data_IF_294582297863
#
_entry.id   IF_294582297863
#
_cell.length_a   1.000
_cell.length_b   1.000
_cell.length_c   1.000
_cell.angle_alpha   90.00
_cell.angle_beta   90.00
_cell.angle_gamma   90.00
#
_symmetry.space_group_name_H-M   'P 1'
#
loop_
_entity.id
_entity.type
_entity.pdbx_description
1 polymer ?
#
# COMPACT_ATOMS: atom_id res chain seq x y z
N UNK A 1 13.63 -0.36 -19.73
CA UNK A 1 13.89 -0.51 -18.62
C UNK A 1 13.00 -1.02 -17.56
N UNK A 2 13.44 -1.58 -16.62
CA UNK A 2 12.35 -2.52 -15.58
C UNK A 2 11.17 -1.53 -14.77
N UNK A 3 10.28 -2.03 -14.77
CA UNK A 3 9.54 -0.71 -14.68
C UNK A 3 9.46 -0.76 -12.49
N UNK A 4 10.36 -1.82 -12.54
CA UNK A 4 10.44 -1.63 -10.77
C UNK A 4 11.26 -0.66 -10.70
N UNK A 5 12.60 -0.44 -11.16
CA UNK A 5 13.39 0.35 -11.38
C UNK A 5 13.30 1.95 -11.72
N UNK A 6 12.03 1.85 -12.85
CA UNK A 6 11.88 3.86 -12.70
C UNK A 6 10.64 4.05 -11.78
N UNK A 7 9.90 2.93 -11.02
CA UNK A 7 8.68 3.17 -10.14
C UNK A 7 9.77 3.85 -8.83
N UNK A 8 10.64 3.31 -8.32
CA UNK A 8 12.32 3.09 -7.99
C UNK A 8 12.69 4.64 -7.64
N UNK A 9 12.84 5.45 -9.02
CA UNK A 9 13.29 6.23 -9.23
C UNK A 9 12.36 7.61 -8.80
N UNK A 10 11.00 7.95 -8.82
CA UNK A 10 10.28 8.23 -8.74
C UNK A 10 9.68 8.26 -6.96
N UNK A 11 9.77 7.09 -6.10
CA UNK A 11 9.92 7.24 -4.64
C UNK A 11 11.18 8.33 -4.30
N UNK A 12 12.47 7.78 -5.13
CA UNK A 12 13.82 8.47 -4.98
C UNK A 12 13.50 10.18 -5.02
N UNK A 13 12.57 10.62 -6.24
CA UNK A 13 12.39 12.24 -6.66
C UNK A 13 11.25 12.79 -5.39
N UNK A 14 10.23 11.93 -5.06
CA UNK A 14 9.40 11.87 -3.84
C UNK A 14 10.02 12.29 -3.15
N UNK A 15 11.22 11.44 -2.13
CA UNK A 15 11.85 11.78 -1.06
C UNK A 15 12.95 13.17 -1.00
N UNK A 16 13.72 13.73 -2.26
CA UNK A 16 14.51 14.56 -2.43
C UNK A 16 13.60 15.76 -2.53
N UNK A 17 12.37 15.92 -3.01
CA UNK A 17 11.73 17.08 -3.76
C UNK A 17 10.56 17.45 -3.20
N UNK A 18 9.99 16.77 -2.19
CA UNK A 18 8.67 17.14 -1.30
C UNK A 18 8.85 18.16 -1.22
N UNK A 19 9.86 18.54 0.02
CA UNK A 19 10.04 19.78 0.57
C UNK A 19 10.04 21.04 -0.63
N UNK A 20 10.30 21.04 -1.53
CA UNK A 20 10.63 21.91 -2.48
C UNK A 20 8.63 22.37 -3.35
N UNK A 21 8.23 21.00 -3.52
CA UNK A 21 6.72 21.10 -4.07
C UNK A 21 5.46 21.90 -3.43
N UNK A 22 5.44 23.13 -3.15
CA UNK A 22 4.49 23.72 -2.89
C UNK A 22 3.28 23.39 -3.43
N UNK A 23 2.98 23.35 -4.40
CA UNK A 23 1.58 23.57 -4.68
C UNK A 23 1.36 22.14 -5.61
N UNK A 24 -0.35 21.88 -5.83
CA UNK A 24 -0.84 20.95 -6.83
C UNK A 24 -0.47 20.83 -8.02
N UNK A 25 -0.15 21.98 -8.36
CA UNK A 25 0.32 22.04 -9.84
C UNK A 25 1.92 21.33 -9.95
N UNK A 26 2.67 21.96 -8.95
CA UNK A 26 3.74 21.33 -8.82
C UNK A 26 3.85 19.78 -8.12
N UNK A 27 3.09 19.44 -7.61
CA UNK A 27 2.36 18.21 -7.29
C UNK A 27 2.11 17.23 -8.67
N UNK A 28 1.29 17.63 -9.65
CA UNK A 28 0.83 17.17 -10.49
C UNK A 28 2.04 16.83 -11.69
N UNK A 29 2.97 17.80 -11.67
CA UNK A 29 4.05 17.98 -12.52
C UNK A 29 5.50 17.06 -12.20
N UNK A 30 5.92 17.01 -10.89
CA UNK A 30 6.94 16.49 -10.32
C UNK A 30 6.64 15.10 -10.04
N UNK A 31 5.08 14.35 -9.65
CA UNK A 31 5.01 13.62 -8.58
C UNK A 31 4.26 12.76 -10.17
N UNK A 32 2.62 13.14 -10.19
CA UNK A 32 1.96 12.64 -10.87
C UNK A 32 2.40 11.98 -12.60
N UNK A 33 2.72 12.92 -13.58
CA UNK A 33 3.19 13.05 -14.60
C UNK A 33 3.99 11.63 -14.87
N UNK A 34 5.09 12.21 -13.96
CA UNK A 34 6.33 10.63 -13.78
C UNK A 34 5.38 9.44 -13.94
N UNK A 35 4.52 9.64 -12.72
CA UNK A 35 4.02 8.07 -12.36
C UNK A 35 3.41 7.73 -13.49
N UNK A 36 2.93 8.68 -14.53
CA UNK A 36 1.64 8.28 -15.71
C UNK A 36 2.38 7.54 -17.04
N UNK A 37 4.07 8.03 -17.24
CA UNK A 37 4.83 7.70 -18.11
C UNK A 37 5.65 6.61 -17.63
N UNK A 38 5.73 6.21 -16.17
CA UNK A 38 5.81 4.88 -15.67
C UNK A 38 5.26 3.67 -16.56
N UNK A 39 3.96 4.05 -16.11
CA UNK A 39 2.67 3.18 -16.60
C UNK A 39 2.60 3.42 -17.97
N UNK A 40 3.58 3.88 -18.77
CA UNK A 40 3.85 3.89 -20.06
C UNK A 40 2.43 4.62 -21.22
N UNK A 41 2.08 5.76 -20.52
CA UNK A 41 0.99 6.76 -21.15
C UNK A 41 1.66 7.89 -21.23
N UNK A 42 1.46 8.40 -22.91
CA UNK A 42 2.35 9.30 -23.84
C UNK A 42 1.73 10.55 -23.13
N UNK A 43 2.12 11.11 -21.83
CA UNK A 43 1.57 12.21 -20.70
C UNK A 43 1.53 13.50 -22.03
N UNK A 44 2.86 13.28 -23.57
CA UNK A 44 2.73 14.62 -23.95
C UNK A 44 1.53 14.49 -25.63
N UNK A 45 1.13 13.56 -25.55
CA UNK A 45 0.26 13.29 -26.51
C UNK A 45 -1.24 13.59 -25.50
N UNK A 46 -1.89 14.58 -26.35
CA UNK A 46 -3.34 15.01 -25.66
C UNK A 46 -4.73 14.39 -26.51
N UNK A 47 -4.11 12.87 -27.41
CA UNK A 47 -5.49 12.20 -27.32
C UNK A 47 -5.19 10.90 -26.47
N UNK A 48 -4.04 11.07 -25.64
CA UNK A 48 -3.94 9.86 -24.68
C UNK A 48 -4.01 10.48 -23.13
N UNK A 49 -3.46 11.41 -22.71
CA UNK A 49 -3.32 11.94 -21.81
C UNK A 49 -4.23 13.37 -21.98
N UNK A 50 -5.41 13.70 -21.86
CA UNK A 50 -6.07 14.87 -21.54
C UNK A 50 -5.71 15.62 -20.27
N UNK A 51 -5.40 16.93 -20.16
CA UNK A 51 -5.32 17.46 -19.11
C UNK A 51 -6.97 18.63 -19.12
N UNK A 52 -7.38 18.95 -17.69
CA UNK A 52 -8.05 19.51 -17.77
C UNK A 52 -9.47 19.11 -18.18
N UNK A 53 -9.80 17.90 -18.08
CA UNK A 53 -10.75 17.43 -18.80
C UNK A 53 -11.68 17.57 -18.43
N UNK A 54 -13.01 17.67 -19.31
CA UNK A 54 -14.72 18.35 -19.20
C UNK A 54 -15.29 17.29 -19.70
N UNK A 55 -16.45 16.34 -18.95
CA UNK A 55 -17.81 16.10 -20.11
C UNK A 55 -18.40 17.20 -20.08
N UNK A 56 -18.88 16.89 -21.74
CA UNK A 56 -19.83 17.83 -22.27
C UNK A 56 -21.17 17.71 -21.71
N UNK A 57 -22.18 16.88 -20.82
CA UNK A 57 -22.90 16.66 -20.34
C UNK A 57 -23.13 17.26 -18.96
N UNK A 58 -23.63 18.52 -19.18
CA UNK A 58 -24.55 19.08 -18.25
C UNK A 58 -23.80 19.41 -16.29
N UNK A 59 -22.37 19.29 -16.32
CA UNK A 59 -22.26 19.22 -15.05
C UNK A 59 -22.11 20.63 -14.67
N UNK A 60 -22.05 21.04 -13.31
CA UNK A 60 -21.53 22.29 -12.88
C UNK A 60 -20.75 23.25 -13.36
N UNK A 61 -21.21 24.07 -14.41
CA UNK A 61 -20.53 24.82 -15.37
C UNK A 61 -19.06 25.39 -15.02
N UNK A 62 -17.58 24.96 -15.90
CA UNK A 62 -16.86 24.97 -15.52
C UNK A 62 -15.82 24.29 -14.28
N UNK A 63 -16.86 23.07 -13.88
CA UNK A 63 -15.86 22.22 -13.24
C UNK A 63 -14.67 21.06 -14.31
N UNK A 64 -13.79 20.73 -13.86
CA UNK A 64 -12.54 19.73 -14.40
C UNK A 64 -11.99 18.89 -13.57
N UNK A 65 -11.61 17.92 -14.36
CA UNK A 65 -10.46 16.72 -13.75
C UNK A 65 -9.63 16.95 -14.00
N UNK A 66 -8.29 16.57 -13.63
CA UNK A 66 -7.04 17.31 -13.69
C UNK A 66 -6.67 16.34 -15.01
N UNK A 67 -6.68 15.15 -15.02
CA UNK A 67 -6.29 14.30 -16.47
C UNK A 67 -7.67 13.17 -16.46
N UNK A 68 -7.61 12.78 -17.68
CA UNK A 68 -8.13 11.73 -18.68
C UNK A 68 -7.22 10.84 -19.19
N UNK A 69 -7.05 9.57 -19.10
CA UNK A 69 -6.51 8.67 -19.91
C UNK A 69 -7.56 8.25 -21.08
N UNK A 70 -7.17 8.30 -22.52
CA UNK A 70 -8.28 7.70 -23.34
C UNK A 70 -7.92 6.44 -23.75
N UNK A 71 -8.76 5.60 -23.92
CA UNK A 71 -8.06 4.43 -25.21
C UNK A 71 -9.19 4.54 -26.00
N UNK A 72 -9.07 4.36 -27.23
CA UNK A 72 -10.06 4.26 -28.35
C UNK A 72 -10.97 5.51 -28.84
N UNK A 73 -10.16 6.42 -28.22
CA UNK A 73 -10.75 7.66 -28.60
C UNK A 73 -11.95 8.04 -27.51
N UNK A 74 -12.17 7.25 -26.26
CA UNK A 74 -12.78 7.70 -25.41
C UNK A 74 -12.56 7.67 -24.30
N UNK A 75 -12.47 9.00 -23.00
CA UNK A 75 -12.51 8.70 -21.59
C UNK A 75 -12.56 7.02 -20.92
N UNK A 76 -11.48 6.36 -20.46
CA UNK A 76 -11.04 5.23 -20.16
C UNK A 76 -11.07 5.22 -18.53
N UNK A 77 -9.76 6.38 -17.91
CA UNK A 77 -9.86 6.47 -16.59
C UNK A 77 -9.64 8.31 -16.16
N UNK A 78 -10.33 8.79 -15.25
CA UNK A 78 -10.19 9.98 -14.85
C UNK A 78 -9.07 9.84 -13.66
N UNK A 79 -8.47 11.07 -13.43
CA UNK A 79 -7.18 11.40 -12.38
C UNK A 79 -7.84 12.96 -11.84
N UNK A 80 -7.76 12.78 -10.22
CA UNK A 80 -7.99 13.73 -9.86
C UNK A 80 -6.67 14.13 -8.98
N UNK A 81 -5.65 14.93 -9.19
CA UNK A 81 -4.47 15.29 -8.06
C UNK A 81 -4.98 16.25 -6.99
N UNK A 82 -4.09 16.32 -6.28
CA UNK A 82 -4.05 16.93 -4.77
C UNK A 82 -2.50 17.58 -4.23
N UNK A 83 -2.34 18.12 -3.83
CA UNK A 83 -1.15 18.73 -2.95
C UNK A 83 -0.68 17.91 -2.01
N UNK A 84 0.66 17.26 -3.01
CA UNK A 84 1.04 16.31 -1.85
C UNK A 84 1.01 16.32 -0.34
N UNK A 85 1.00 17.54 0.47
CA UNK A 85 0.65 17.47 1.48
C UNK A 85 -0.72 17.40 2.08
N UNK A 86 -1.53 17.20 1.38
CA UNK A 86 -3.43 17.17 1.29
C UNK A 86 -3.25 15.86 1.96
N UNK A 87 -4.48 15.25 2.93
CA UNK A 87 -4.75 14.13 3.00
C UNK A 87 -6.13 13.90 2.14
N UNK A 88 -6.03 13.08 1.18
CA UNK A 88 -6.99 12.40 0.48
C UNK A 88 -8.60 12.00 0.80
N UNK A 89 -8.86 12.01 1.73
CA UNK A 89 -10.40 11.71 2.44
C UNK A 89 -11.50 12.99 2.35
N UNK A 90 -12.05 12.25 1.66
CA UNK A 90 -13.62 13.30 0.92
C UNK A 90 -13.51 14.09 -0.35
N UNK A 91 -11.96 14.18 -0.76
CA UNK A 91 -11.42 15.09 -2.54
C UNK A 91 -12.08 14.13 -3.51
N UNK A 92 -12.97 12.91 -3.51
CA UNK A 92 -13.16 12.29 -4.31
C UNK A 92 -14.89 12.95 -5.31
N UNK A 93 -14.84 13.81 -4.92
CA UNK A 93 -16.57 14.62 -5.20
C UNK A 93 -16.69 14.64 -6.69
N UNK A 94 -15.31 15.42 -7.60
CA UNK A 94 -14.92 15.50 -8.75
C UNK A 94 -15.06 14.68 -9.77
N UNK A 95 -14.83 12.97 -8.93
CA UNK A 95 -14.08 11.93 -9.34
C UNK A 95 -15.79 11.59 -10.02
N UNK A 96 -16.40 11.56 -8.29
CA UNK A 96 -17.99 10.71 -8.72
C UNK A 96 -18.87 11.70 -9.61
N UNK A 97 -18.55 12.95 -9.99
CA UNK A 97 -19.88 13.20 -10.90
C UNK A 97 -19.55 13.27 -12.20
N UNK A 98 -17.98 13.13 -12.68
CA UNK A 98 -17.53 12.76 -13.66
C UNK A 98 -17.77 11.46 -14.36
N UNK A 99 -17.18 10.28 -13.27
CA UNK A 99 -17.20 9.16 -13.25
C UNK A 99 -18.69 8.78 -14.09
N UNK A 100 -19.70 9.04 -13.22
CA UNK A 100 -20.59 8.35 -13.09
C UNK A 100 -21.81 9.39 -14.44
N UNK A 101 -21.21 10.18 -15.23
CA UNK A 101 -22.04 10.63 -16.30
C UNK A 101 -21.22 10.31 -17.61
N UNK A 102 -20.38 9.20 -17.45
CA UNK A 102 -19.76 8.70 -18.71
C UNK A 102 -19.58 7.14 -19.06
N UNK A 103 -20.35 6.26 -19.22
CA UNK A 103 -20.16 4.95 -19.00
C UNK A 103 -19.13 4.41 -19.68
N UNK A 104 -17.62 4.73 -20.41
CA UNK A 104 -16.78 4.51 -21.01
C UNK A 104 -15.83 4.58 -19.96
N UNK A 105 -15.79 5.07 -18.72
CA UNK A 105 -14.97 5.60 -17.59
C UNK A 105 -14.96 4.12 -16.70
N UNK A 106 -13.63 3.66 -17.19
CA UNK A 106 -13.93 2.20 -16.31
C UNK A 106 -13.30 2.54 -14.66
N UNK A 107 -11.77 3.19 -14.32
CA UNK A 107 -11.11 3.82 -13.29
C UNK A 107 -11.60 5.28 -13.12
N UNK A 108 -11.52 5.44 -11.65
CA UNK A 108 -11.22 6.74 -11.14
C UNK A 108 -9.62 6.86 -10.17
N UNK A 109 -8.94 7.60 -10.05
CA UNK A 109 -7.53 7.94 -9.46
C UNK A 109 -7.73 8.71 -8.51
N UNK A 110 -8.08 8.94 -7.25
CA UNK A 110 -7.58 10.17 -6.64
C UNK A 110 -5.93 9.77 -6.26
N UNK A 111 -5.24 11.23 -6.02
CA UNK A 111 -3.96 11.17 -5.72
C UNK A 111 -3.58 12.66 -5.04
N UNK A 112 -2.16 12.14 -4.39
CA UNK A 112 -1.84 13.45 -4.07
C UNK A 112 0.08 13.38 -4.65
N UNK A 113 -0.13 12.39 -5.58
CA UNK A 113 1.35 12.13 -6.02
C UNK A 113 2.18 11.43 -5.16
N UNK A 114 1.85 10.72 -3.92
CA UNK A 114 2.51 9.35 -3.12
C UNK A 114 1.80 8.87 -2.83
N UNK A 115 0.08 8.77 -2.17
CA UNK A 115 -0.85 7.94 -2.36
C UNK A 115 -1.65 8.16 -3.86
N UNK A 116 -1.87 6.77 -4.04
CA UNK A 116 -3.25 6.60 -5.23
C UNK A 116 -3.93 5.84 -4.72
N UNK A 117 -5.46 6.31 -4.82
CA UNK A 117 -6.72 5.45 -4.61
C UNK A 117 -7.35 4.97 -5.63
N UNK A 118 -7.13 3.75 -6.21
CA UNK A 118 -8.15 3.39 -7.51
C UNK A 118 -9.12 2.96 -6.73
N UNK A 119 -10.71 3.46 -8.00
CA UNK A 119 -12.09 3.62 -7.71
C UNK A 119 -12.54 2.80 -8.70
N UNK A 120 -13.24 1.85 -9.04
CA UNK A 120 -14.52 1.24 -10.25
C UNK A 120 -15.59 1.04 -9.67
N UNK A 121 -16.42 0.42 -10.56
CA UNK A 121 -18.20 0.85 -10.18
C UNK A 121 -18.45 -1.13 -9.84
N UNK A 122 -17.82 -1.87 -8.78
CA UNK A 122 -18.41 -3.27 -8.30
C UNK A 122 -19.44 -3.11 -7.70
N UNK A 123 -20.06 -2.80 -6.94
CA UNK A 123 -21.36 -2.37 -6.46
C UNK A 123 -22.69 -1.89 -7.49
N UNK A 124 -22.34 -1.31 -8.35
CA UNK A 124 -23.53 -1.00 -9.24
C UNK A 124 -22.45 -0.17 -10.51
N UNK A 125 -23.34 -0.73 -11.50
CA UNK A 125 -22.66 -0.35 -12.92
C UNK A 125 -22.53 1.53 -13.21
N UNK A 126 -21.70 1.54 -13.34
CA UNK A 126 -21.24 3.23 -13.86
C UNK A 126 -21.79 3.69 -12.75
N UNK A 127 -21.72 3.62 -11.58
CA UNK A 127 -21.39 4.34 -10.21
C UNK A 127 -20.18 4.12 -9.44
N UNK A 128 -20.11 5.06 -9.47
CA UNK A 128 -18.06 5.03 -8.77
C UNK A 128 -18.23 4.23 -7.15
N UNK A 129 -17.45 3.49 -6.94
CA UNK A 129 -17.69 2.97 -5.38
C UNK A 129 -16.98 4.14 -4.46
N UNK A 130 -17.56 3.66 -3.40
CA UNK A 130 -17.22 4.93 -2.21
C UNK A 130 -16.02 4.48 -1.42
N UNK A 131 -15.43 3.59 -1.42
CA UNK A 131 -14.62 2.98 -1.13
C UNK A 131 -13.48 2.39 -1.87
N UNK A 132 -11.96 2.87 -2.04
CA UNK A 132 -11.15 2.48 -3.42
C UNK A 132 -10.78 0.42 -3.12
N UNK A 133 -10.93 0.46 -4.31
CA UNK A 133 -10.29 -1.56 -4.63
C UNK A 133 -9.21 -1.84 -3.91
N UNK A 134 -8.14 -0.40 -4.57
CA UNK A 134 -6.78 -0.68 -4.50
C UNK A 134 -6.23 1.07 -3.82
N UNK A 135 -5.53 0.67 -2.70
CA UNK A 135 -4.76 1.90 -2.72
C UNK A 135 -2.94 2.01 -2.39
N UNK A 136 -2.35 2.58 -2.65
CA UNK A 136 -0.69 2.06 -2.75
C UNK A 136 0.26 3.58 -2.30
N UNK A 137 0.90 3.37 -1.79
CA UNK A 137 1.05 4.59 -0.76
C UNK A 137 2.78 4.14 -1.56
N UNK A 138 3.75 5.39 -2.33
CA UNK A 138 4.80 5.22 -2.81
C UNK A 138 5.89 5.31 -2.05
N UNK A 139 6.08 5.85 -0.99
CA UNK A 139 6.87 5.63 0.42
C UNK A 139 7.00 4.78 0.89
N UNK A 140 5.86 3.33 0.46
CA UNK A 140 5.33 2.39 1.60
C UNK A 140 5.42 1.06 0.52
N UNK A 141 6.16 1.12 -0.77
CA UNK A 141 5.75 0.07 -1.65
C UNK A 141 6.05 -1.32 -1.23
N UNK A 142 5.26 -1.96 -1.18
CA UNK A 142 5.39 -3.57 -0.92
C UNK A 142 5.55 -4.23 -2.97
N UNK A 143 6.44 -5.36 -2.49
CA UNK A 143 6.26 -6.37 -3.70
C UNK A 143 4.79 -6.44 -4.65
N UNK A 144 3.48 -6.33 -3.56
CA UNK A 144 2.46 -6.96 -4.11
C UNK A 144 1.74 -6.13 -4.87
N UNK A 145 2.52 -4.27 -4.32
CA UNK A 145 1.80 -3.36 -4.67
C UNK A 145 2.06 -2.92 -6.09
N UNK A 146 3.33 -3.22 -6.44
CA UNK A 146 4.06 -3.11 -7.69
C UNK A 146 3.27 -4.22 -8.71
N UNK A 147 3.09 -5.39 -8.02
CA UNK A 147 2.30 -6.35 -9.08
C UNK A 147 0.90 -5.85 -9.66
N UNK A 148 0.59 -5.34 -8.21
CA UNK A 148 -1.09 -4.22 -9.08
C UNK A 148 -0.57 -3.18 -9.55
N UNK A 149 -0.02 -2.40 -9.68
CA UNK A 149 0.23 -1.46 -10.70
C UNK A 149 0.46 -1.93 -12.09
N UNK A 150 1.79 -2.40 -12.10
CA UNK A 150 2.23 -3.98 -13.34
C UNK A 150 0.51 -3.70 -14.37
N UNK A 151 -0.33 -3.96 -13.80
CA UNK A 151 -1.40 -4.15 -14.23
C UNK A 151 -2.26 -2.73 -14.78
N UNK A 152 -2.09 -1.64 -14.70
CA UNK A 152 -2.30 -0.57 -14.77
C UNK A 152 -1.04 0.28 -16.56
N UNK A 153 0.11 -0.41 -16.33
CA UNK A 153 0.73 -0.59 -17.61
C UNK A 153 -0.02 -0.26 -18.77
N UNK A 154 0.02 0.70 -19.69
CA UNK A 154 -1.02 1.01 -20.77
C UNK A 154 -1.09 0.04 -21.76
N UNK A 155 -0.28 -1.21 -21.71
CA UNK A 155 0.12 -2.41 -22.84
C UNK A 155 -0.37 -3.66 -22.34
N UNK A 156 -1.01 -4.05 -21.19
CA UNK A 156 -1.26 -4.99 -20.67
C UNK A 156 -2.47 -4.93 -19.17
N UNK A 157 -3.39 -3.27 -19.75
CA UNK A 157 -4.41 -3.01 -19.60
C UNK A 157 -5.61 -3.99 -19.66
N UNK A 158 -5.81 -4.83 -18.76
CA UNK A 158 -7.23 -5.54 -19.47
C UNK A 158 -7.96 -5.74 -18.30
N UNK A 159 -9.29 -5.02 -18.71
CA UNK A 159 -10.40 -4.58 -17.88
C UNK A 159 -10.89 -5.31 -17.05
N UNK A 160 -11.10 -6.74 -17.61
CA UNK A 160 -12.06 -7.88 -16.96
C UNK A 160 -11.32 -8.42 -15.69
N UNK A 161 -9.83 -8.37 -16.16
CA UNK A 161 -8.41 -8.91 -15.00
C UNK A 161 -8.88 -7.98 -13.89
N UNK A 162 -8.69 -7.16 -14.17
CA UNK A 162 -8.69 -5.46 -12.83
C UNK A 162 -10.04 -5.96 -12.63
N UNK A 163 -11.32 -5.96 -12.80
CA UNK A 163 -12.34 -5.78 -12.32
C UNK A 163 -12.42 -7.10 -11.18
N UNK A 164 -11.92 -8.54 -11.69
CA UNK A 164 -11.97 -9.42 -11.02
C UNK A 164 -11.44 -9.34 -9.47
N UNK A 165 -9.98 -8.94 -9.76
CA UNK A 165 -9.12 -8.59 -8.36
C UNK A 165 -9.84 -7.97 -7.70
N UNK A 166 -10.46 -6.62 -8.21
CA UNK A 166 -11.17 -5.80 -7.30
C UNK A 166 -12.21 -6.08 -6.46
N UNK A 167 -13.58 -6.57 -6.79
CA UNK A 167 -13.99 -7.81 -6.49
C UNK A 167 -13.53 -8.37 -5.44
N UNK A 168 -12.38 -9.28 -5.86
CA UNK A 168 -12.01 -10.33 -4.66
C UNK A 168 -11.13 -9.81 -3.69
N UNK A 169 -10.66 -8.52 -4.05
CA UNK A 169 -10.61 -7.32 -2.92
C UNK A 169 -10.89 -6.95 -2.03
N UNK A 170 -12.48 -6.52 -2.24
CA UNK A 170 -12.96 -6.34 -1.63
C UNK A 170 -13.88 -6.90 -0.47
N UNK A 171 -13.77 -8.33 -0.68
CA UNK A 171 -14.16 -9.24 -0.24
C UNK A 171 -12.92 -9.93 0.86
N UNK A 172 -11.91 -9.67 0.44
CA UNK A 172 -10.43 -9.96 1.60
C UNK A 172 -10.75 -8.97 2.50
N UNK A 173 -10.69 -7.46 1.70
CA UNK A 173 -10.66 -6.50 3.02
C UNK A 173 -12.01 -6.93 4.11
N UNK A 174 -12.96 -7.18 3.82
CA UNK A 174 -14.38 -7.56 4.25
C UNK A 174 -14.13 -8.48 5.65
N UNK A 175 -13.31 -9.67 5.33
CA UNK A 175 -13.20 -10.52 6.11
C UNK A 175 -12.10 -10.16 6.62
N UNK A 176 -11.13 -9.04 6.44
CA UNK A 176 -10.38 -8.88 7.17
C UNK A 176 -10.51 -8.04 8.34
N UNK A 177 -11.88 -6.94 8.31
CA UNK A 177 -12.09 -6.13 8.84
C UNK A 177 -13.22 -7.09 9.81
N UNK A 178 -14.23 -8.24 9.37
CA UNK A 178 -14.56 -9.33 10.34
C UNK A 178 -13.40 -9.60 11.47
N UNK A 179 -12.65 -10.30 10.96
CA UNK A 179 -11.46 -11.25 11.62
C UNK A 179 -10.86 -10.00 12.54
N UNK A 180 -10.47 -9.10 12.16
CA UNK A 180 -10.14 -7.36 13.34
C UNK A 180 -10.99 -7.70 14.32
N UNK A 181 -12.12 -7.32 14.33
CA UNK A 181 -13.47 -7.30 15.37
C UNK A 181 -13.16 -8.49 16.19
N UNK A 182 -13.64 -9.60 15.35
CA UNK A 182 -13.66 -10.82 15.94
C UNK A 182 -12.16 -11.37 17.22
N UNK A 183 -11.72 -11.00 16.63
CA UNK A 183 -10.27 -10.85 17.61
C UNK A 183 -9.71 -9.91 18.92
N UNK A 184 -10.50 -8.38 18.68
CA UNK A 184 -10.58 -7.59 19.56
C UNK A 184 -11.88 -7.58 20.34
N UNK A 185 -13.30 -8.22 20.11
CA UNK A 185 -14.48 -8.39 20.53
C UNK A 185 -14.90 -9.57 19.91
N UNK A 186 -14.65 -10.90 20.53
CA UNK A 186 -15.69 -11.75 20.00
C UNK A 186 -16.74 -11.77 19.93
N UNK A 187 -17.54 -12.27 19.11
CA UNK A 187 -19.21 -12.29 19.05
C UNK A 187 -19.31 -13.66 19.52
N UNK A 188 -20.72 -13.56 20.17
CA UNK A 188 -21.10 -15.36 20.88
C UNK A 188 -21.27 -15.83 19.32
N UNK A 189 -21.43 -16.08 18.49
CA UNK A 189 -21.60 -16.78 17.30
C UNK A 189 -20.17 -17.34 17.14
N UNK A 190 -19.53 -16.61 17.01
CA UNK A 190 -17.95 -16.99 16.77
C UNK A 190 -17.48 -17.76 17.95
N UNK A 191 -17.58 -17.42 19.62
CA UNK A 191 -17.18 -17.58 20.38
C UNK A 191 -17.81 -19.36 20.51
N UNK A 192 -19.17 -19.62 20.19
CA UNK A 192 -19.70 -20.83 20.12
C UNK A 192 -19.36 -21.42 19.24
N UNK A 193 -19.03 -20.96 17.80
CA UNK A 193 -18.16 -22.14 17.15
C UNK A 193 -17.23 -22.70 17.75
N UNK A 194 -16.03 -22.01 18.21
CA UNK A 194 -14.93 -22.59 18.78
C UNK A 194 -15.35 -23.53 19.91
N UNK A 195 -16.06 -22.90 21.08
CA UNK A 195 -16.68 -23.47 22.47
C UNK A 195 -17.52 -25.39 22.38
N UNK A 196 -18.45 -24.83 21.10
CA UNK A 196 -18.43 -26.62 20.64
C UNK A 196 -17.18 -26.78 20.21
N UNK A 197 -16.36 -27.17 20.01
CA UNK A 197 -15.51 -28.21 19.56
C UNK A 197 -14.43 -28.32 20.39
N UNK A 198 -14.84 -27.95 21.99
CA UNK A 198 -13.94 -27.76 22.66
C UNK A 198 -14.25 -28.15 24.25
N UNK A 199 -16.11 -28.45 24.06
CA UNK A 199 -16.27 -28.58 25.23
C UNK A 199 -18.12 -29.01 25.01
N UNK A 200 -18.62 -30.03 25.86
CA UNK A 200 -20.21 -30.34 25.83
C UNK A 200 -21.19 -29.55 26.98
N UNK A 201 -20.52 -28.58 27.14
CA UNK A 201 -21.33 -27.91 28.33
C UNK A 201 -22.25 -26.70 27.54
N UNK A 202 -23.41 -26.68 28.20
CA UNK A 202 -24.38 -25.73 27.05
C UNK A 202 -23.96 -24.06 27.13
N UNK A 203 -24.20 -23.48 25.54
CA UNK A 203 -23.76 -22.34 25.62
C UNK A 203 -24.62 -20.99 26.36
N UNK A 204 -24.05 -21.47 27.65
CA UNK A 204 -25.13 -20.19 28.57
C UNK A 204 -24.01 -18.86 28.32
N UNK A 205 -24.58 -17.30 28.27
CA UNK A 205 -24.13 -16.65 28.38
C UNK A 205 -22.26 -16.84 29.36
N UNK A 206 -22.70 -17.30 30.72
CA UNK A 206 -21.46 -17.55 31.42
C UNK A 206 -20.67 -18.15 30.66
N UNK A 207 -20.71 -19.33 29.97
CA UNK A 207 -19.69 -20.39 29.14
C UNK A 207 -19.11 -19.12 28.09
N UNK A 208 -19.96 -18.51 27.40
CA UNK A 208 -19.52 -17.76 26.38
C UNK A 208 -18.31 -16.51 26.99
N UNK A 209 -18.80 -16.10 27.54
CA UNK A 209 -17.83 -14.81 28.64
C UNK A 209 -16.80 -15.38 28.92
N UNK A 210 -16.67 -16.98 29.54
CA UNK A 210 -15.50 -17.45 29.81
C UNK A 210 -14.74 -17.76 28.60
N UNK A 211 -15.25 -18.58 27.48
CA UNK A 211 -14.21 -18.65 26.00
C UNK A 211 -13.91 -17.27 25.46
N UNK A 212 -14.81 -16.36 25.37
CA UNK A 212 -14.96 -14.94 24.96
C UNK A 212 -13.23 -14.82 25.36
N UNK A 213 -12.79 -14.94 26.45
CA UNK A 213 -11.54 -14.79 27.26
C UNK A 213 -10.47 -15.26 26.82
N UNK A 214 -10.56 -16.44 26.71
CA UNK A 214 -9.65 -17.86 26.07
C UNK A 214 -9.04 -17.54 24.58
N UNK A 215 -10.32 -17.29 23.99
CA UNK A 215 -10.02 -16.86 22.53
C UNK A 215 -9.08 -15.81 22.43
N UNK A 216 -9.78 -14.41 23.16
CA UNK A 216 -8.46 -13.41 22.96
C UNK A 216 -7.27 -13.60 23.63
N UNK A 217 -7.13 -13.99 24.35
CA UNK A 217 -5.72 -14.75 24.95
C UNK A 217 -4.98 -15.21 23.96
N UNK A 218 -5.67 -16.34 23.35
CA UNK A 218 -5.27 -17.28 22.35
C UNK A 218 -4.84 -16.74 21.27
N UNK A 219 -5.45 -15.79 20.37
CA UNK A 219 -5.20 -15.01 19.83
C UNK A 219 -4.09 -14.07 19.88
N UNK A 220 -4.42 -13.24 20.98
CA UNK A 220 -2.69 -12.46 21.44
C UNK A 220 -1.14 -13.43 21.52
N UNK A 221 -1.54 -14.38 22.10
CA UNK A 221 -0.38 -15.58 22.04
C UNK A 221 0.39 -15.20 20.36
N UNK A 222 -0.88 -16.21 19.55
CA UNK A 222 -0.40 -16.88 18.71
C UNK A 222 0.52 -15.40 17.51
N UNK A 223 -0.43 -14.50 17.60
CA UNK A 223 0.26 -12.99 16.57
C UNK A 223 1.77 -12.58 17.51
N UNK A 224 1.89 -12.68 18.94
CA UNK A 224 3.29 -12.55 19.52
C UNK A 224 4.24 -13.83 18.73
N UNK A 225 3.52 -14.97 18.48
CA UNK A 225 4.93 -16.07 18.38
C UNK A 225 5.25 -15.61 16.81
N UNK A 226 3.98 -15.82 15.90
CA UNK A 226 4.04 -15.00 14.37
C UNK A 226 5.18 -14.15 14.46
N UNK A 227 4.73 -12.97 15.37
CA UNK A 227 6.14 -11.91 15.25
C UNK A 227 7.72 -12.10 15.63
N UNK A 228 7.34 -12.82 16.79
CA UNK A 228 9.19 -13.40 17.25
C UNK A 228 9.29 -14.40 16.17
N UNK A 229 8.80 -15.26 15.21
CA UNK A 229 8.95 -15.84 14.80
C UNK A 229 9.49 -15.62 13.44
N UNK A 230 9.06 -14.34 12.83
CA UNK A 230 9.10 -13.16 12.16
C UNK A 230 11.10 -12.69 12.08
N UNK A 231 10.44 -11.91 13.39
CA UNK A 231 11.53 -11.23 13.50
C UNK A 231 12.98 -12.18 13.81
N UNK A 232 12.90 -13.19 14.53
CA UNK A 232 13.86 -13.77 14.41
C UNK A 232 14.95 -14.76 13.31
N UNK A 233 13.77 -14.99 12.63
CA UNK A 233 13.97 -15.34 10.86
C UNK A 233 14.34 -14.12 10.04
N UNK A 234 14.24 -12.75 10.49
CA UNK A 234 15.07 -11.50 10.14
C UNK A 234 16.20 -11.91 10.34
N UNK A 235 16.17 -12.02 11.99
CA UNK A 235 17.64 -11.69 12.67
C UNK A 235 18.40 -13.29 12.05
N UNK A 236 18.40 -14.15 11.89
CA UNK A 236 19.11 -15.31 11.66
C UNK A 236 19.21 -15.36 10.30
N UNK A 237 18.90 -14.16 9.16
CA UNK A 237 18.83 -14.14 7.79
C UNK A 237 19.79 -12.67 7.72
N UNK A 238 19.94 -11.93 8.65
CA UNK A 238 21.09 -11.22 8.45
C UNK A 238 22.19 -11.45 9.50
N UNK A 239 22.12 -12.61 10.14
CA UNK A 239 23.45 -13.16 10.85
C UNK A 239 24.11 -14.27 9.97
N UNK A 240 23.57 -14.98 9.36
CA UNK A 240 24.09 -15.76 7.89
C UNK A 240 24.57 -14.68 7.42
N UNK A 241 24.44 -13.45 6.77
CA UNK A 241 24.86 -12.49 6.19
C UNK A 241 26.13 -11.91 6.43
N UNK A 242 26.45 -12.18 7.60
CA UNK A 242 27.94 -11.51 8.86
C UNK A 242 28.60 -12.98 8.67
N UNK A 243 28.43 -14.17 8.41
CA UNK A 243 29.06 -15.62 8.46
C UNK A 243 29.93 -15.62 7.79
N UNK A 244 29.46 -15.52 6.07
CA UNK A 244 29.91 -15.53 4.76
C UNK A 244 31.37 -14.26 4.86
N UNK A 245 31.79 -13.14 5.72
CA UNK A 245 32.67 -12.66 5.60
C UNK A 245 33.82 -12.20 6.51
N UNK A 246 33.71 -13.24 7.89
CA UNK A 246 34.72 -13.25 8.68
C UNK A 246 35.56 -14.68 8.87
N UNK A 247 36.52 -14.85 7.72
CA UNK A 247 37.60 -15.67 8.29
C UNK A 247 38.81 -14.82 8.10
N UNK A 248 38.80 -13.73 8.85
CA UNK A 248 40.27 -13.49 9.57
C UNK A 248 40.79 -13.62 10.74
N UNK A 249 41.53 -14.20 10.75
CA UNK A 249 42.07 -14.46 12.18
C UNK A 249 42.08 -13.64 13.21
N UNK A 250 42.10 -13.78 14.37
CA UNK A 250 42.00 -13.86 16.09
C UNK A 250 43.43 -12.79 16.43
N UNK A 251 43.42 -11.88 16.83
CA UNK A 251 43.98 -11.26 17.90
C UNK A 251 43.97 -11.07 19.28
N UNK A 252 44.79 -11.57 19.70
CA UNK A 252 44.11 -11.03 20.99
C UNK A 252 45.12 -9.26 22.19
N UNK A 253 43.95 -8.76 22.28
CA UNK A 253 43.87 -8.16 23.22
C UNK A 253 42.52 -6.62 22.74
N UNK A 254 41.42 -6.94 23.27
CA UNK A 254 40.13 -6.15 22.78
C UNK A 254 39.92 -5.39 24.63
N UNK A 255 40.52 -4.11 24.54
CA UNK A 255 40.06 -2.83 26.34
C UNK A 255 38.64 -2.45 25.58
N UNK A 256 37.99 -2.89 24.78
CA UNK A 256 36.40 -2.68 24.86
C UNK A 256 35.73 -3.87 24.47
N UNK A 257 35.14 -3.73 25.36
CA UNK A 257 34.05 -5.23 25.65
C UNK A 257 32.57 -4.83 25.07
N UNK A 258 32.39 -5.04 23.53
CA UNK A 258 31.02 -4.53 23.39
C UNK A 258 29.61 -5.12 23.83
N UNK A 259 29.09 -4.81 24.54
CA UNK A 259 27.65 -5.27 25.42
C UNK A 259 26.58 -5.66 24.38
N UNK A 260 25.69 -6.64 24.69
CA UNK A 260 24.74 -7.24 24.11
C UNK A 260 23.51 -5.72 23.49
N UNK A 261 23.72 -5.08 24.49
CA UNK A 261 22.74 -3.64 24.36
C UNK A 261 23.04 -3.21 23.25
N UNK A 262 24.53 -2.50 23.40
CA UNK A 262 25.18 -1.97 22.19
C UNK A 262 24.83 -2.55 21.27
N UNK A 263 25.25 -4.08 20.89
CA UNK A 263 24.65 -4.62 19.70
C UNK A 263 23.45 -4.90 19.17
N UNK A 264 22.68 -4.84 20.01
CA UNK A 264 20.81 -5.36 19.41
C UNK A 264 20.52 -3.55 19.06
N UNK A 265 21.61 -2.27 20.14
CA UNK A 265 21.20 -1.03 19.41
C UNK A 265 21.46 -0.40 18.01
N UNK A 266 23.01 -0.99 17.72
CA UNK A 266 23.40 -1.22 16.62
C UNK A 266 22.98 -1.65 15.53
N UNK A 267 22.29 -2.87 15.80
CA UNK A 267 21.62 -3.74 14.43
C UNK A 267 19.76 -3.02 14.54
N UNK A 268 19.42 -2.93 15.41
CA UNK A 268 18.18 -1.60 15.51
C UNK A 268 18.46 -0.33 14.29
N UNK A 269 19.25 0.63 14.37
CA UNK A 269 20.10 1.33 13.84
C UNK A 269 20.16 0.83 12.76
N UNK A 270 20.79 -0.14 12.11
CA UNK A 270 20.95 -0.69 10.56
C UNK A 270 19.80 -1.24 9.94
N UNK A 271 18.98 -2.12 10.78
CA UNK A 271 18.08 -2.29 10.18
C UNK A 271 16.85 -0.96 9.53
N UNK A 272 17.02 0.33 10.42
CA UNK A 272 16.53 1.37 10.20
C UNK A 272 16.87 1.86 8.64
N UNK A 273 18.05 1.74 8.85
CA UNK A 273 18.96 2.52 7.90
C UNK A 273 18.98 1.26 6.41
N UNK A 274 18.83 -0.19 6.51
CA UNK A 274 18.42 -0.39 5.02
C UNK A 274 17.25 -0.35 4.83
N UNK A 275 16.02 -0.28 6.11
CA UNK A 275 14.85 -0.15 5.50
C UNK A 275 14.76 1.39 4.50
N UNK A 276 15.52 2.15 4.82
CA UNK A 276 15.95 3.31 3.72
C UNK A 276 16.35 3.20 2.65
N UNK A 277 17.12 2.19 2.37
CA UNK A 277 17.65 1.88 1.29
C UNK A 277 19.33 2.63 1.39
N UNK A 278 19.61 2.16 2.59
CA UNK A 278 21.14 1.99 2.69
C UNK A 278 22.21 1.05 2.55
N UNK A 279 23.70 1.16 2.00
CA UNK A 279 24.25 0.04 1.60
C UNK A 279 24.42 -0.30 2.95
N UNK A 280 24.43 -1.70 3.65
CA UNK A 280 25.12 -2.33 4.74
C UNK A 280 26.53 -2.64 5.14
N UNK A 281 27.06 -2.84 4.18
CA UNK A 281 28.94 -2.41 3.99
C UNK A 281 29.08 -1.73 4.09
N UNK A 282 28.62 -0.09 4.54
CA UNK A 282 29.30 0.96 4.74
C UNK A 282 28.72 1.21 6.28
N UNK A 283 27.48 0.48 6.92
CA UNK A 283 27.18 0.81 8.43
C UNK A 283 27.64 -0.95 8.96
N UNK A 284 29.44 -0.30 9.67
CA UNK A 284 29.97 -1.26 10.54
C UNK A 284 29.87 -0.37 11.94
N UNK A 285 30.14 -1.58 13.18
CA UNK A 285 30.51 -0.88 14.20
C UNK A 285 31.95 -1.22 13.97
N UNK A 286 33.08 -0.52 14.96
CA UNK A 286 34.44 -0.59 15.38
C UNK A 286 34.90 -0.97 16.85
N UNK A 287 35.00 -1.50 17.68
CA UNK A 287 35.51 -2.12 18.25
C UNK A 287 37.41 -1.96 18.09
N UNK A 288 37.61 -1.07 18.64
CA UNK A 288 38.95 -0.52 18.85
C UNK A 288 39.46 -0.37 20.14
#
# INVERSE_FOLDING_TARGET
MDFENQLNAIVETISERKTLVNTEEATKMTFVMPFLKVLGYDVFNPSIVVPEYTADIGIKKGEKVDYAIFKDGKPFILIEAKNHTENLDNHNNQLVRYFNTDPNIKFAILTNGIEYRFFTDIEQQNLMDKIPFLVINLEKLKPRDIKDLKRFICTDLNLDEILNIAMEKKYYKAIQDIFKNEIENPSDEFTSFFAKQMTEKRMTSAVLEEFKNYIKKSFKEIINDLAYDKITNIKNNLQAINDDEDNEQINESRDIVTTEEELQGFYIVKSILASAGANLEDINYKDT
#
